data_IF_606377359239
#
_entry.id   IF_606377359239
#
_cell.length_a   1.000
_cell.length_b   1.000
_cell.length_c   1.000
_cell.angle_alpha   90.00
_cell.angle_beta   90.00
_cell.angle_gamma   90.00
#
_symmetry.space_group_name_H-M   'P 1'
#
loop_
_entity.id
_entity.type
_entity.pdbx_description
1 polymer ?
#
# COMPACT_ATOMS: atom_id res chain seq x y z
N UNK A 1 9.02 14.77 -34.50
CA UNK A 1 9.18 13.81 -33.47
C UNK A 1 8.52 13.88 -31.99
N UNK A 2 7.65 12.97 -31.51
CA UNK A 2 6.67 12.72 -30.54
C UNK A 2 7.71 12.65 -29.03
N UNK A 3 7.68 13.56 -28.26
CA UNK A 3 8.05 13.97 -27.12
C UNK A 3 7.49 12.49 -26.37
N UNK A 4 8.23 11.84 -26.12
CA UNK A 4 6.95 11.01 -24.75
C UNK A 4 7.32 12.03 -23.77
N UNK A 5 6.81 12.28 -23.38
CA UNK A 5 6.47 12.97 -21.69
C UNK A 5 6.58 11.67 -20.51
N UNK A 6 7.72 11.96 -20.01
CA UNK A 6 7.63 10.91 -18.94
C UNK A 6 6.53 11.15 -17.75
N UNK A 7 5.82 10.21 -17.56
CA UNK A 7 4.50 10.36 -17.08
C UNK A 7 4.92 10.11 -15.35
N UNK A 8 4.48 11.03 -14.31
CA UNK A 8 4.89 10.69 -13.64
C UNK A 8 3.59 10.08 -12.33
N UNK A 9 4.02 8.52 -11.75
CA UNK A 9 2.85 8.16 -11.10
C UNK A 9 2.97 8.56 -9.87
N UNK A 10 2.42 9.18 -8.99
CA UNK A 10 2.81 9.42 -7.44
C UNK A 10 1.49 8.63 -6.76
N UNK A 11 2.54 7.98 -5.40
CA UNK A 11 1.53 7.32 -4.78
C UNK A 11 1.39 7.62 -3.53
N UNK A 12 0.65 7.50 -2.81
CA UNK A 12 0.50 8.41 -1.25
C UNK A 12 -0.42 7.21 -0.53
N UNK A 13 0.45 6.85 0.67
CA UNK A 13 -0.10 5.86 1.73
C UNK A 13 -0.38 6.88 3.38
N UNK A 14 -1.66 6.50 3.68
CA UNK A 14 -2.20 6.99 5.06
C UNK A 14 -1.92 6.50 5.85
N UNK A 15 -1.35 6.40 7.53
CA UNK A 15 -0.81 5.81 8.59
C UNK A 15 -1.71 6.55 9.69
N UNK A 16 -2.18 5.99 10.25
CA UNK A 16 -3.14 6.51 11.67
C UNK A 16 -2.71 5.72 12.79
N UNK A 17 -2.28 7.14 13.86
CA UNK A 17 -1.53 6.33 14.93
C UNK A 17 -2.58 7.00 15.87
N UNK A 18 -3.38 6.56 17.11
CA UNK A 18 -4.09 6.35 17.52
C UNK A 18 -3.00 7.23 18.92
N UNK A 19 -2.28 6.75 19.39
CA UNK A 19 -1.40 6.87 20.65
C UNK A 19 -0.45 8.22 20.55
N UNK A 20 -0.82 9.54 18.83
CA UNK A 20 0.29 10.14 18.64
C UNK A 20 0.00 11.36 19.89
N UNK A 21 0.76 10.93 20.96
CA UNK A 21 1.30 12.18 22.09
C UNK A 21 2.89 11.57 22.02
N UNK A 22 3.70 12.52 21.53
CA UNK A 22 5.23 12.99 20.77
C UNK A 22 6.28 11.52 20.99
N UNK A 23 7.36 12.23 19.99
CA UNK A 23 8.26 11.78 18.98
C UNK A 23 8.74 10.66 19.57
N UNK A 24 8.93 10.23 20.85
CA UNK A 24 9.38 8.81 21.29
C UNK A 24 8.71 7.57 21.18
N UNK A 25 7.40 8.01 20.43
CA UNK A 25 6.69 6.39 20.28
C UNK A 25 6.65 6.13 18.47
N UNK A 26 7.45 6.49 17.44
CA UNK A 26 7.46 6.26 16.79
C UNK A 26 8.21 4.93 16.74
N UNK A 27 9.68 4.68 17.53
CA UNK A 27 10.12 3.62 17.73
C UNK A 27 9.43 2.50 18.21
N UNK A 28 8.77 2.62 19.17
CA UNK A 28 7.58 1.65 19.51
C UNK A 28 6.28 1.14 18.70
N UNK A 29 6.47 1.73 18.06
CA UNK A 29 5.26 1.22 17.06
C UNK A 29 5.80 0.17 16.16
N UNK A 30 7.04 0.74 15.29
CA UNK A 30 7.78 -0.06 14.24
C UNK A 30 7.83 -1.57 14.98
N UNK A 31 7.86 -1.19 16.56
CA UNK A 31 8.09 -2.56 17.51
C UNK A 31 6.99 -3.26 17.66
N UNK A 32 5.99 -2.37 17.62
CA UNK A 32 3.85 -3.17 17.73
C UNK A 32 3.94 -3.58 16.50
N UNK A 33 3.85 -3.39 15.27
CA UNK A 33 4.30 -3.50 14.19
C UNK A 33 4.44 -4.93 13.87
N UNK A 34 5.93 -5.14 13.70
CA UNK A 34 6.85 -6.15 13.81
C UNK A 34 5.93 -7.57 15.06
N UNK A 35 5.13 -6.90 16.22
CA UNK A 35 4.85 -7.73 17.09
C UNK A 35 3.33 -8.55 16.59
N UNK A 36 2.57 -7.01 16.04
CA UNK A 36 1.26 -7.41 16.03
C UNK A 36 1.21 -8.70 14.29
N UNK A 37 2.08 -8.58 13.65
CA UNK A 37 2.11 -9.45 12.71
C UNK A 37 2.00 -10.97 13.75
N UNK A 38 2.74 -11.07 14.52
CA UNK A 38 3.20 -12.19 15.32
C UNK A 38 1.98 -12.19 16.31
N UNK A 39 0.80 -11.93 16.73
CA UNK A 39 -0.47 -11.53 17.50
C UNK A 39 -1.25 -10.65 16.84
N UNK A 40 -2.84 -11.79 15.98
CA UNK A 40 -3.74 -11.71 15.45
C UNK A 40 -4.28 -10.90 16.61
N UNK A 41 -4.41 -9.46 16.62
CA UNK A 41 -5.13 -8.35 17.29
C UNK A 41 -6.32 -7.95 16.51
N UNK A 42 -7.39 -8.25 17.15
CA UNK A 42 -8.79 -7.90 16.39
C UNK A 42 -8.51 -6.26 15.94
N UNK A 43 -8.98 -6.17 14.07
CA UNK A 43 -9.13 -5.15 14.10
C UNK A 43 -9.87 -4.03 14.32
N UNK A 44 -9.52 -3.10 15.31
CA UNK A 44 -10.64 -1.64 15.96
C UNK A 44 -11.46 -1.14 14.84
N UNK A 45 -12.42 -1.34 14.57
CA UNK A 45 -13.50 -0.93 13.68
C UNK A 45 -13.67 0.35 13.69
N UNK A 46 -13.35 1.16 14.81
CA UNK A 46 -13.56 2.76 14.65
C UNK A 46 -12.18 3.49 13.76
N UNK A 47 -11.18 2.88 14.09
CA UNK A 47 -9.90 2.47 13.33
C UNK A 47 -9.85 3.04 11.95
N UNK A 48 -10.40 1.55 11.96
CA UNK A 48 -11.21 1.40 10.19
C UNK A 48 -11.58 2.74 9.71
N UNK A 49 -12.95 2.81 10.15
CA UNK A 49 -13.87 3.55 9.57
C UNK A 49 -12.94 5.12 9.47
N UNK A 50 -12.49 5.54 10.55
CA UNK A 50 -11.76 6.88 10.31
C UNK A 50 -10.53 7.01 9.57
N UNK A 51 -9.33 6.11 9.05
CA UNK A 51 -9.45 6.14 7.94
C UNK A 51 -9.77 5.83 6.64
N UNK A 52 -10.75 5.33 6.70
CA UNK A 52 -11.57 5.29 5.53
C UNK A 52 -12.02 6.43 5.30
N UNK A 53 -12.53 7.22 5.87
CA UNK A 53 -13.38 8.64 6.20
C UNK A 53 -12.09 9.56 5.15
N UNK A 54 -10.72 9.16 5.96
CA UNK A 54 -9.92 10.40 5.84
C UNK A 54 -9.40 9.79 4.51
N UNK A 55 -9.28 8.62 3.69
CA UNK A 55 -9.32 8.55 2.36
C UNK A 55 -10.04 9.21 1.66
N UNK A 56 -11.07 9.02 2.11
CA UNK A 56 -12.28 9.83 1.45
C UNK A 56 -12.17 11.00 0.76
N UNK A 57 -11.77 11.95 1.90
CA UNK A 57 -11.50 13.45 1.79
C UNK A 57 -10.19 13.69 0.88
N UNK A 58 -9.44 12.73 1.43
CA UNK A 58 -8.01 12.76 0.36
C UNK A 58 -8.30 12.91 -1.23
N UNK A 59 -8.74 12.12 -1.34
CA UNK A 59 -9.17 11.49 -3.24
C UNK A 59 -9.77 12.97 -3.31
N UNK A 60 -11.10 13.08 -2.49
CA UNK A 60 -11.90 13.74 -2.68
C UNK A 60 -11.00 15.64 -3.14
N UNK A 61 -10.28 15.52 -2.27
CA UNK A 61 -9.21 17.28 -2.19
C UNK A 61 -7.88 16.55 -3.42
N UNK A 62 -7.76 15.70 -4.27
CA UNK A 62 -7.08 15.35 -5.59
C UNK A 62 -8.06 15.51 -6.49
N UNK A 63 -8.93 15.42 -6.88
CA UNK A 63 -10.07 15.11 -7.68
C UNK A 63 -9.54 15.32 -9.39
N UNK A 64 -8.68 16.80 -9.02
CA UNK A 64 -7.92 17.64 -10.19
C UNK A 64 -6.82 16.55 -10.72
N UNK A 65 -6.37 15.86 -10.32
CA UNK A 65 -5.21 14.54 -10.10
C UNK A 65 -5.35 13.21 -10.67
N UNK A 66 -7.06 13.31 -10.44
CA UNK A 66 -7.54 11.52 -11.03
C UNK A 66 -6.95 10.95 -9.63
N UNK A 67 -7.06 11.31 -8.63
CA UNK A 67 -6.53 10.11 -7.72
C UNK A 67 -7.54 9.18 -7.33
N UNK A 68 -7.06 8.38 -7.01
CA UNK A 68 -7.82 6.45 -6.82
C UNK A 68 -7.21 5.63 -6.01
N UNK A 69 -7.78 5.03 -5.41
CA UNK A 69 -7.15 3.41 -3.97
C UNK A 69 -7.41 2.89 -5.34
N UNK A 70 -5.86 2.27 -4.62
CA UNK A 70 -5.35 1.37 -5.34
C UNK A 70 -6.60 -0.31 -4.39
N UNK A 71 -6.68 -1.28 -5.46
CA UNK A 71 -7.50 -2.19 -5.15
C UNK A 71 -7.44 -3.58 -5.51
N UNK A 72 -8.02 -4.44 -5.33
CA UNK A 72 -8.45 -5.91 -5.76
C UNK A 72 -8.77 -6.25 -6.97
N UNK A 73 -8.91 -6.37 -7.70
CA UNK A 73 -9.39 -6.89 -9.29
C UNK A 73 -9.02 -8.18 -10.03
N UNK A 74 -10.56 -8.19 -10.81
CA UNK A 74 -10.04 -9.67 -11.36
C UNK A 74 -9.71 -9.57 -12.68
N UNK A 75 -9.21 -10.11 -13.30
CA UNK A 75 -8.62 -10.60 -15.06
C UNK A 75 -8.20 -11.92 -15.19
N UNK A 76 -9.04 -12.36 -16.03
CA UNK A 76 -9.30 -13.96 -16.40
C UNK A 76 -9.62 -14.73 -15.36
N UNK A 77 -10.44 -14.31 -14.48
CA UNK A 77 -10.95 -15.17 -13.60
C UNK A 77 -9.75 -15.55 -11.88
N UNK A 78 -8.29 -14.95 -12.29
CA UNK A 78 -7.66 -14.52 -11.39
C UNK A 78 -7.50 -13.27 -10.56
N UNK A 79 -7.73 -13.38 -9.05
CA UNK A 79 -7.92 -11.95 -8.64
C UNK A 79 -6.30 -11.20 -8.58
N UNK A 80 -5.89 -9.88 -8.62
CA UNK A 80 -4.81 -8.99 -8.90
C UNK A 80 -5.04 -8.28 -7.59
N UNK A 81 -3.55 -7.66 -7.20
CA UNK A 81 -3.91 -6.61 -6.02
C UNK A 81 -2.73 -5.24 -6.84
N UNK A 82 -3.37 -4.76 -6.69
CA UNK A 82 -2.74 -2.93 -6.92
C UNK A 82 -1.54 -2.82 -6.26
N UNK A 83 -1.62 -3.17 -5.05
CA UNK A 83 -1.05 -2.68 -4.01
C UNK A 83 0.29 -3.42 -3.75
N UNK A 84 0.48 -4.81 -4.43
CA UNK A 84 1.02 -5.59 -4.43
C UNK A 84 1.77 -5.57 -6.04
N UNK A 85 1.21 -5.01 -6.92
CA UNK A 85 1.77 -4.11 -8.13
C UNK A 85 2.93 -3.52 -8.20
N UNK A 86 2.47 -2.60 -7.02
CA UNK A 86 2.77 -1.23 -6.37
C UNK A 86 3.80 -1.48 -5.84
N UNK A 87 4.38 -2.13 -4.93
CA UNK A 87 5.10 -2.88 -4.01
C UNK A 87 6.10 -3.42 -4.89
N UNK A 88 5.95 -4.07 -6.24
CA UNK A 88 6.67 -4.80 -7.27
C UNK A 88 7.60 -3.58 -8.01
N UNK A 89 6.62 -2.55 -8.55
CA UNK A 89 7.44 -1.38 -9.08
C UNK A 89 8.49 -1.22 -8.40
N UNK A 90 8.14 -0.90 -6.70
CA UNK A 90 8.64 0.22 -6.32
C UNK A 90 10.24 -1.20 -5.81
N UNK A 91 10.32 -1.92 -5.90
CA UNK A 91 11.42 -3.29 -5.38
C UNK A 91 12.32 -3.66 -6.66
N UNK A 92 11.14 -3.37 -7.84
CA UNK A 92 11.77 -4.02 -9.04
C UNK A 92 11.92 -3.42 -10.31
N UNK A 93 11.33 -2.20 -10.18
CA UNK A 93 11.36 -0.88 -11.08
C UNK A 93 10.51 -1.31 -12.24
N UNK A 94 9.54 -2.27 -12.16
CA UNK A 94 8.82 -2.61 -13.32
C UNK A 94 7.62 -2.90 -12.93
N UNK A 95 6.20 -2.32 -13.81
CA UNK A 95 5.19 -2.62 -13.48
C UNK A 95 4.35 -4.20 -13.94
N UNK A 96 4.09 -5.01 -13.37
CA UNK A 96 3.93 -5.95 -13.82
C UNK A 96 2.48 -6.98 -12.97
N UNK A 97 1.71 -7.45 -13.24
CA UNK A 97 0.18 -7.80 -12.40
C UNK A 97 0.78 -8.93 -11.22
N UNK A 98 0.63 -8.54 -10.31
CA UNK A 98 0.68 -9.10 -8.88
C UNK A 98 -0.58 -10.50 -8.34
N UNK A 99 -0.57 -11.58 -8.57
CA UNK A 99 -1.73 -12.30 -8.39
C UNK A 99 -1.61 -12.27 -6.94
N UNK A 100 -3.32 -12.30 -6.78
CA UNK A 100 -3.54 -12.31 -5.21
C UNK A 100 -3.07 -14.14 -4.23
N UNK A 101 -1.77 -13.73 -4.05
CA UNK A 101 -1.60 -15.25 -3.04
C UNK A 101 -1.95 -15.06 -1.44
N UNK A 102 -2.45 -16.08 -1.55
CA UNK A 102 -2.69 -16.81 -0.01
C UNK A 102 -1.37 -17.47 0.80
N UNK A 103 -0.06 -15.64 0.68
CA UNK A 103 0.59 -15.71 1.64
C UNK A 103 1.51 -14.54 1.86
N UNK A 104 2.57 -14.38 2.20
CA UNK A 104 3.16 -13.40 2.60
C UNK A 104 3.36 -12.52 1.67
N UNK A 105 3.11 -10.76 1.32
CA UNK A 105 3.05 -10.25 0.39
C UNK A 105 4.66 -9.86 0.06
N UNK A 106 5.57 -9.84 1.31
CA UNK A 106 7.07 -10.44 0.42
C UNK A 106 7.57 -11.35 0.02
N UNK A 107 7.15 -12.30 -0.16
CA UNK A 107 7.42 -13.53 -1.29
C UNK A 107 7.07 -13.44 -2.32
N UNK A 108 6.12 -12.84 -3.22
CA UNK A 108 5.55 -12.53 -3.77
C UNK A 108 6.12 -11.31 -4.89
N UNK A 109 6.35 -10.45 -3.87
CA UNK A 109 7.20 -8.94 -4.71
C UNK A 109 8.37 -9.01 -4.89
N UNK A 110 9.76 -10.21 -4.40
CA UNK A 110 10.70 -10.66 -4.73
C UNK A 110 10.90 -11.80 -5.38
N UNK A 111 10.55 -11.16 -6.50
CA UNK A 111 10.67 -12.59 -7.69
C UNK A 111 11.52 -12.40 -8.67
N UNK A 112 12.39 -11.28 -8.90
CA UNK A 112 13.96 -10.65 -8.96
C UNK A 112 14.43 -10.60 -7.36
N UNK A 113 15.65 -11.73 -7.27
CA UNK A 113 16.59 -11.35 -6.59
C UNK A 113 17.48 -10.46 -7.06
N UNK A 114 17.75 -9.38 -6.58
CA UNK A 114 18.81 -8.11 -6.97
C UNK A 114 20.29 -9.15 -6.07
N UNK A 115 20.69 -9.74 -7.52
CA UNK A 115 22.33 -9.78 -7.14
C UNK A 115 22.95 -8.77 -7.73
N UNK A 116 23.81 -8.25 -6.72
CA UNK A 116 24.84 -7.82 -6.04
C UNK A 116 26.27 -8.30 -6.54
#
# INVERSE_FOLDING_TARGET
ISQELYRNDLFISVLWNPASDKTEQLSSFFQRLTKAKKTQSEPDAEAIRKIEELSQDLIQGLESYEARLLSIYEHDGVLFSEQSEFLHQLVGGRRERIPLTFGTIASTIYSDRVIF
#
